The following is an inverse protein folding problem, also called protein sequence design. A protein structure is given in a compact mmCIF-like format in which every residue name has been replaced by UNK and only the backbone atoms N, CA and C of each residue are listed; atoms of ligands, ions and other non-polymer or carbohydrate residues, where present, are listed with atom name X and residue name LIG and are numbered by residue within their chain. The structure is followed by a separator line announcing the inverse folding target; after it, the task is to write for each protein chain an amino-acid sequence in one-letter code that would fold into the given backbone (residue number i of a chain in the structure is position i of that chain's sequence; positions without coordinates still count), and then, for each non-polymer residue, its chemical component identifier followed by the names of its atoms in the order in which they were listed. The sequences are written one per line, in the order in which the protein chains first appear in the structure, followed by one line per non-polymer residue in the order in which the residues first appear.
data_IF_439278578766
#
_entry.id   IF_439278578766
#
_cell.length_a   1.000
_cell.length_b   1.000
_cell.length_c   1.000
_cell.angle_alpha   90.00
_cell.angle_beta   90.00
_cell.angle_gamma   90.00
#
_symmetry.space_group_name_H-M   'P 1'
#
loop_
_entity.id
_entity.type
_entity.pdbx_description
1 polymer ?
#
# COMPACT_ATOMS: atom_id res chain seq x y z
N UNK A 1 16.39 -10.82 -2.08
CA UNK A 1 15.37 -11.74 -2.50
C UNK A 1 14.20 -10.98 -1.94
N UNK A 2 14.23 -9.95 -0.97
CA UNK A 2 12.95 -8.95 -0.89
C UNK A 2 12.65 -8.16 -2.21
N UNK A 3 13.85 -7.20 -2.57
CA UNK A 3 13.35 -6.14 -3.72
C UNK A 3 12.91 -7.31 -4.64
N UNK A 4 12.72 -8.66 -5.52
CA UNK A 4 12.46 -9.27 -5.71
C UNK A 4 10.43 -9.48 -6.15
N UNK A 5 10.53 -9.97 -4.86
CA UNK A 5 9.10 -10.01 -4.47
C UNK A 5 8.27 -8.91 -4.33
N UNK A 6 8.82 -7.47 -4.45
CA UNK A 6 8.09 -6.63 -4.40
C UNK A 6 8.15 -5.95 -6.15
N UNK A 7 9.18 -6.57 -7.11
CA UNK A 7 8.69 -6.06 -8.41
C UNK A 7 7.91 -7.27 -8.99
N UNK A 8 7.35 -8.11 -8.47
CA UNK A 8 6.64 -9.76 -9.10
C UNK A 8 5.75 -8.74 -8.73
N UNK A 9 5.15 -8.37 -7.43
CA UNK A 9 4.01 -7.66 -7.20
C UNK A 9 3.51 -6.59 -7.39
N UNK A 10 4.44 -5.42 -8.47
CA UNK A 10 4.30 -4.55 -8.07
C UNK A 10 4.35 -4.79 -10.06
N UNK A 11 4.35 -5.65 -11.12
CA UNK A 11 4.25 -6.29 -12.03
C UNK A 11 3.03 -6.75 -12.28
N UNK A 12 2.24 -7.63 -11.33
CA UNK A 12 1.23 -8.12 -11.29
C UNK A 12 0.07 -6.85 -10.97
N UNK A 13 0.39 -6.04 -10.28
CA UNK A 13 0.24 -4.59 -9.98
C UNK A 13 -0.46 -3.95 -11.47
N UNK A 14 0.25 -3.80 -12.16
CA UNK A 14 0.45 -2.62 -12.97
C UNK A 14 -0.05 -3.94 -14.05
N UNK A 15 -0.53 -5.01 -14.36
CA UNK A 15 -1.20 -5.91 -15.37
C UNK A 15 -2.79 -5.94 -14.72
N UNK A 16 -2.68 -5.58 -13.46
CA UNK A 16 -3.96 -5.31 -13.14
C UNK A 16 -4.90 -4.02 -12.88
N UNK A 17 -3.85 -3.04 -13.16
CA UNK A 17 -4.72 -1.93 -13.44
C UNK A 17 -4.48 -1.36 -15.05
N UNK A 18 -3.89 -2.08 -15.83
CA UNK A 18 -4.11 -2.22 -17.53
C UNK A 18 -5.40 -3.10 -17.63
N UNK A 19 -5.80 -3.67 -16.99
CA UNK A 19 -7.08 -4.80 -17.49
C UNK A 19 -7.98 -4.21 -16.88
N UNK A 20 -8.08 -3.60 -15.50
CA UNK A 20 -9.04 -2.43 -14.89
C UNK A 20 -9.59 -1.79 -15.66
N UNK A 21 -8.65 -0.74 -16.18
CA UNK A 21 -8.36 0.81 -17.20
C UNK A 21 -9.79 1.31 -16.60
N UNK A 22 -10.48 1.90 -16.75
CA UNK A 22 -11.61 3.05 -16.49
C UNK A 22 -11.98 2.60 -14.68
N UNK A 23 -12.46 1.04 -15.07
CA UNK A 23 -12.63 0.82 -13.20
C UNK A 23 -12.03 0.72 -12.18
N UNK A 24 -10.74 1.02 -12.46
CA UNK A 24 -9.43 1.47 -11.07
C UNK A 24 -9.30 2.72 -10.85
N UNK A 25 -10.36 2.78 -9.74
CA UNK A 25 -10.42 4.51 -8.93
C UNK A 25 -8.90 4.71 -8.19
N UNK A 26 -8.35 3.46 -8.02
CA UNK A 26 -7.11 3.18 -6.60
C UNK A 26 -5.57 4.08 -7.81
N UNK A 27 -5.63 5.47 -7.56
CA UNK A 27 -4.00 5.93 -8.13
C UNK A 27 -3.39 7.32 -7.32
N UNK A 28 -2.46 7.79 -7.56
CA UNK A 28 -2.09 8.63 -6.71
C UNK A 28 -3.03 9.88 -6.85
N UNK A 29 -3.92 9.77 -4.69
CA UNK A 29 -4.98 10.63 -5.07
C UNK A 29 -5.76 10.10 -4.75
N UNK A 30 -5.81 8.94 -4.34
CA UNK A 30 -6.77 8.01 -3.92
C UNK A 30 -6.72 7.54 -2.42
N UNK A 31 -7.32 8.38 -1.46
CA UNK A 31 -7.16 8.02 -0.09
C UNK A 31 -7.78 7.65 0.92
N UNK A 32 -9.01 6.93 0.38
CA UNK A 32 -9.93 6.80 1.03
C UNK A 32 -9.43 5.69 1.91
N UNK A 33 -9.04 4.90 1.24
CA UNK A 33 -8.12 3.57 2.38
C UNK A 33 -7.47 3.64 3.05
N UNK A 34 -6.81 5.19 3.00
CA UNK A 34 -5.33 5.34 3.92
C UNK A 34 -5.81 6.11 5.08
N UNK A 35 -6.40 5.15 6.02
CA UNK A 35 -7.30 5.43 7.52
C UNK A 35 -6.85 3.98 7.80
N UNK A 36 -6.20 4.49 9.46
CA UNK A 36 -5.80 3.01 10.18
C UNK A 36 -4.31 3.07 10.73
N UNK A 37 -4.25 1.98 11.78
CA UNK A 37 -3.01 1.61 12.02
C UNK A 37 -2.06 0.84 10.99
N UNK A 38 -2.42 0.20 9.67
CA UNK A 38 -2.10 -0.51 8.80
C UNK A 38 -0.53 -1.61 9.36
N UNK A 39 -0.76 -2.87 9.83
CA UNK A 39 -0.29 -3.90 10.08
C UNK A 39 0.68 -4.19 8.90
N UNK A 40 1.97 -4.00 9.06
CA UNK A 40 3.14 -4.24 8.44
C UNK A 40 4.04 -5.12 8.57
N UNK A 41 4.59 -6.38 8.01
CA UNK A 41 5.98 -7.03 8.00
C UNK A 41 7.15 -6.14 8.55
N UNK A 42 8.03 -7.01 9.02
CA UNK A 42 9.39 -6.32 9.83
C UNK A 42 10.22 -5.67 8.74
N UNK A 43 10.10 -6.41 7.04
CA UNK A 43 10.38 -6.30 5.83
C UNK A 43 10.05 -4.87 5.18
N UNK A 44 8.40 -5.06 5.48
CA UNK A 44 7.76 -3.69 4.84
C UNK A 44 8.34 -2.18 5.55
N UNK A 45 8.49 -2.44 6.95
CA UNK A 45 8.97 -1.24 7.50
C UNK A 45 10.54 -1.35 7.73
N UNK A 46 11.28 -2.04 6.72
CA UNK A 46 12.58 -1.84 6.20
C UNK A 46 12.21 -0.57 5.17
N UNK A 47 11.96 -0.85 4.37
CA UNK A 47 11.27 -0.54 3.13
C UNK A 47 11.19 1.04 3.01
N UNK A 48 9.83 1.03 4.26
CA UNK A 48 9.75 2.83 4.42
C UNK A 48 10.49 3.52 5.22
N UNK A 49 11.16 2.86 5.96
CA UNK A 49 12.51 3.56 6.18
C UNK A 49 13.50 4.16 5.40
N UNK A 50 13.87 3.08 4.41
CA UNK A 50 14.62 2.97 3.18
C UNK A 50 14.03 4.23 1.80
N UNK A 51 12.58 4.32 2.31
CA UNK A 51 12.27 5.36 1.09
C UNK A 51 12.02 6.70 2.36
N UNK A 52 12.01 6.61 3.01
CA UNK A 52 12.32 7.75 4.20
C UNK A 52 13.27 8.81 4.01
N UNK A 53 14.45 7.70 4.22
CA UNK A 53 15.77 7.84 4.02
C UNK A 53 15.88 8.76 2.28
N UNK A 54 15.67 7.72 1.62
CA UNK A 54 15.45 8.55 0.27
C UNK A 54 14.76 10.10 0.12
N UNK A 55 13.48 9.72 0.59
CA UNK A 55 13.00 11.48 0.19
C UNK A 55 13.94 12.27 1.10
N UNK A 56 14.32 12.12 2.65
CA UNK A 56 14.99 12.70 3.59
C UNK A 56 16.07 13.81 2.53
N UNK A 57 16.94 12.84 1.82
CA UNK A 57 17.92 13.34 0.70
C UNK A 57 17.07 14.40 -0.20
N UNK A 58 16.15 13.83 -0.79
CA UNK A 58 15.56 14.82 -1.99
C UNK A 58 14.53 16.34 -1.06
N UNK A 59 14.26 15.98 -0.11
CA UNK A 59 12.85 16.90 0.29
C UNK A 59 13.42 16.93 2.13
N UNK A 60 13.99 17.26 2.92
CA UNK A 60 13.97 17.27 4.33
C UNK A 60 12.74 17.59 4.76
N UNK A 61 12.02 19.03 4.48
CA UNK A 61 11.06 19.21 4.69
C UNK A 61 10.14 18.49 4.77
N UNK A 62 9.77 17.86 3.58
CA UNK A 62 8.71 16.89 3.61
C UNK A 62 8.69 15.64 4.50
N UNK A 63 10.35 15.25 4.56
CA UNK A 63 10.44 14.09 5.52
C UNK A 63 9.90 14.67 6.97
N UNK A 64 10.38 15.31 7.21
CA UNK A 64 10.25 16.13 8.14
C UNK A 64 8.50 16.36 8.91
N UNK A 65 8.00 16.53 7.78
CA UNK A 65 6.30 16.26 8.07
C UNK A 65 5.80 15.10 7.78
N UNK A 66 6.04 14.00 7.46
CA UNK A 66 5.76 12.49 7.61
C UNK A 66 6.36 12.47 8.96
N UNK A 67 7.29 12.36 9.44
CA UNK A 67 8.27 12.06 11.15
C UNK A 67 7.08 12.54 12.06
N UNK A 68 6.77 14.09 11.92
CA UNK A 68 6.05 14.36 12.82
C UNK A 68 4.72 13.89 12.62
N UNK A 69 3.84 13.58 11.56
CA UNK A 69 2.85 13.02 11.53
C UNK A 69 2.70 11.41 12.32
N UNK A 70 3.88 10.36 12.39
CA UNK A 70 4.34 9.16 12.35
C UNK A 70 4.22 9.81 14.04
N UNK A 71 5.08 10.67 14.56
CA UNK A 71 5.20 10.95 16.06
C UNK A 71 3.93 10.78 16.45
N UNK A 72 2.80 11.71 16.37
CA UNK A 72 1.71 12.23 16.88
C UNK A 72 0.80 11.72 16.43
N UNK A 73 0.49 10.15 15.44
CA UNK A 73 -0.13 9.22 15.44
C UNK A 73 -0.60 8.21 16.63
N UNK A 74 -2.42 8.37 16.92
CA UNK A 74 -2.70 7.69 18.09
C UNK A 74 -2.76 6.36 17.34
N UNK A 75 -2.73 5.76 16.54
CA UNK A 75 -2.84 4.56 15.55
C UNK A 75 -4.37 3.90 15.39
N UNK A 76 -5.34 5.13 15.75
CA UNK A 76 -7.00 4.95 15.54
C UNK A 76 -7.11 4.45 14.18
N UNK A 77 -8.25 3.65 13.92
CA UNK A 77 -8.72 3.28 12.89
C UNK A 77 -9.21 4.36 11.71
N UNK A 78 -9.60 5.68 12.10
CA UNK A 78 -10.20 6.80 11.47
C UNK A 78 -9.21 7.96 11.36
N UNK A 79 -8.08 7.07 11.66
CA UNK A 79 -6.68 8.32 11.58
C UNK A 79 -6.31 8.28 10.34
N UNK A 80 -5.69 9.55 9.55
CA UNK A 80 -4.78 9.26 8.55
C UNK A 80 -3.65 8.17 8.40
N UNK A 81 -3.35 7.67 7.80
CA UNK A 81 -1.61 7.17 7.52
C UNK A 81 -0.73 8.32 7.60
N UNK A 82 0.57 8.00 8.39
CA UNK A 82 1.39 9.18 8.26
C UNK A 82 2.25 9.55 7.39
N UNK A 83 2.21 8.48 6.01
CA UNK A 83 2.85 9.17 4.91
C UNK A 83 1.81 9.51 4.29
N UNK A 84 0.42 10.12 4.23
CA UNK A 84 -0.06 10.87 3.69
C UNK A 84 0.08 12.26 3.88
N UNK A 85 -0.11 13.19 2.82
CA UNK A 85 -0.15 14.28 3.19
C UNK A 85 -1.52 14.84 2.59
N UNK A 86 -2.06 15.78 3.60
CA UNK A 86 -3.46 15.70 3.75
C UNK A 86 -3.92 17.25 2.80
N UNK A 87 -3.00 17.87 2.31
CA UNK A 87 -3.04 18.75 1.39
C UNK A 87 -3.26 18.29 0.01
N UNK A 88 -2.71 17.88 -0.42
CA UNK A 88 -2.17 16.54 -1.72
C UNK A 88 -3.39 15.33 -1.75
N UNK A 89 -3.49 14.80 -0.48
CA UNK A 89 -4.16 13.91 -0.36
C UNK A 89 -2.89 12.56 -0.94
N UNK A 90 -1.97 12.58 -1.41
CA UNK A 90 -0.65 11.81 -2.18
C UNK A 90 -0.04 11.18 -0.56
N UNK A 91 0.55 10.22 -1.18
CA UNK A 91 1.35 9.68 -0.05
C UNK A 91 2.81 9.55 -0.70
N UNK A 92 3.49 10.49 0.09
CA UNK A 92 4.93 10.73 0.75
C UNK A 92 5.92 9.72 0.00
N UNK A 93 5.88 8.74 0.44
CA UNK A 93 6.22 7.37 0.53
C UNK A 93 6.01 6.22 -0.77
N UNK A 94 4.88 6.71 -2.01
CA UNK A 94 4.32 5.95 -2.53
C UNK A 94 4.42 5.19 -3.40
N UNK A 95 6.34 5.46 -3.91
CA UNK A 95 6.97 4.40 -4.39
C UNK A 95 7.89 3.11 -3.16
N UNK A 96 7.58 3.53 -1.86
CA UNK A 96 8.01 2.64 -0.89
C UNK A 96 6.94 2.21 -0.54
N UNK A 97 5.51 2.35 -0.95
CA UNK A 97 4.66 1.69 -0.32
C UNK A 97 4.96 0.32 0.28
N UNK A 98 4.42 -0.08 1.78
CA UNK A 98 4.22 -1.64 2.03
C UNK A 98 3.24 -2.65 1.25
N UNK A 99 3.80 -4.03 1.30
CA UNK A 99 2.68 -4.69 0.81
C UNK A 99 1.87 -4.56 0.89
N UNK A 100 0.94 -4.76 2.18
CA UNK A 100 -0.22 -4.36 2.45
C UNK A 100 -0.95 -3.27 1.77
N UNK A 101 -0.08 -2.51 1.63
CA UNK A 101 -0.67 -1.55 0.70
C UNK A 101 -0.77 -1.58 -0.78
N UNK A 102 -0.28 -2.29 -1.51
CA UNK A 102 -0.12 -2.60 -2.56
C UNK A 102 -0.96 -3.88 -2.74
N UNK A 103 -1.53 -4.72 -2.03
CA UNK A 103 -2.52 -5.78 -2.31
C UNK A 103 -4.04 -5.36 -1.71
N UNK A 104 -3.78 -3.96 -0.90
CA UNK A 104 -5.47 -4.15 -0.67
C UNK A 104 -6.11 -2.86 -1.77
N UNK A 105 -5.73 -2.62 -2.98
CA UNK A 105 -5.99 -1.74 -3.92
C UNK A 105 -6.68 -2.13 -5.60
N UNK A 106 -5.72 -3.18 -5.81
CA UNK A 106 -6.03 -3.64 -7.17
C UNK A 106 -6.42 -5.49 -6.90
N UNK A 107 -7.10 -5.59 -8.09
CA UNK A 107 -7.92 -6.86 -7.93
C UNK A 107 -6.98 -7.74 -8.00
N UNK A 108 -6.22 -8.40 -7.29
CA UNK A 108 -4.89 -8.97 -6.96
C UNK A 108 -5.68 -10.01 -6.33
N UNK A 109 -6.03 -11.19 -6.77
CA UNK A 109 -6.19 -12.71 -6.04
C UNK A 109 -5.18 -13.46 -5.29
N UNK A 110 -4.94 -13.24 -3.76
CA UNK A 110 -3.98 -13.63 -2.97
C UNK A 110 -4.55 -15.52 -3.23
N UNK A 111 -3.57 -16.26 -2.65
CA UNK A 111 -3.90 -17.58 -2.63
C UNK A 111 -5.44 -18.00 -1.92
N UNK A 112 -5.43 -17.43 -0.42
CA UNK A 112 -6.42 -17.35 0.47
C UNK A 112 -7.85 -17.50 -0.39
N UNK A 113 -7.76 -16.95 -1.97
CA UNK A 113 -9.63 -17.25 -2.67
C UNK A 113 -10.16 -15.87 -2.12
N UNK A 114 -9.13 -15.06 -1.37
CA UNK A 114 -9.92 -13.41 -1.23
C UNK A 114 -9.34 -12.89 -2.25
N UNK A 115 -10.47 -11.83 -2.64
CA UNK A 115 -10.18 -10.64 -3.37
C UNK A 115 -10.02 -9.60 -2.88
N UNK A 116 -8.90 -8.86 -2.24
CA UNK A 116 -8.91 -8.02 -1.74
C UNK A 116 -9.24 -6.65 -2.39
N UNK A 117 -10.55 -6.27 -3.55
CA UNK A 117 -10.99 -5.45 -3.99
C UNK A 117 -11.31 -4.07 -3.25
N UNK A 118 -10.57 -2.89 -3.56
CA UNK A 118 -11.38 -1.61 -2.79
C UNK A 118 -12.60 -1.48 -3.06
N UNK A 119 -13.85 -1.37 -2.19
CA UNK A 119 -15.09 -1.13 -2.85
C UNK A 119 -15.44 -0.08 -3.79
N UNK A 120 -14.41 0.94 -4.02
CA UNK A 120 -14.63 2.10 -5.18
C UNK A 120 -13.91 1.67 -6.14
N UNK A 121 -13.14 0.27 -6.40
CA UNK A 121 -12.81 0.19 -7.53
C UNK A 121 -14.10 -0.81 -7.83
N UNK A 122 -14.17 -0.50 -9.54
CA UNK A 122 -15.34 -1.51 -10.18
C UNK A 122 -16.68 -1.34 -9.71
N UNK A 123 -16.80 -0.10 -8.95
CA UNK A 123 -18.21 0.51 -9.11
C UNK A 123 -19.23 0.38 -9.93
N UNK A 124 -20.49 -0.65 -10.35
CA UNK A 124 -21.30 -0.23 -11.39
C UNK A 124 -20.71 -1.64 -12.18
N UNK A 125 -19.36 -2.39 -12.03
CA UNK A 125 -19.24 -3.50 -12.82
C UNK A 125 -19.47 -4.89 -12.83
N UNK A 126 -19.61 -5.59 -13.38
CA UNK A 126 -20.31 -7.20 -13.00
C UNK A 126 -19.37 -7.96 -12.92
N UNK A 127 -19.87 -9.66 -12.05
CA UNK A 127 -18.48 -10.27 -11.44
C UNK A 127 -17.79 -10.81 -12.82
N UNK A 128 -18.20 -11.22 -14.37
CA UNK A 128 -17.21 -11.72 -14.90
C UNK A 128 -16.38 -10.08 -15.29
N UNK A 129 -17.06 -9.01 -15.76
CA UNK A 129 -15.62 -7.78 -15.98
C UNK A 129 -14.37 -7.92 -14.62
N UNK A 130 -15.25 -8.26 -13.33
CA UNK A 130 -14.33 -7.86 -12.23
C UNK A 130 -13.23 -9.16 -12.49
N UNK A 131 -13.93 -10.27 -12.73
CA UNK A 131 -12.75 -11.64 -12.70
C UNK A 131 -12.08 -11.62 -13.92
N UNK A 132 -12.50 -10.88 -14.96
CA UNK A 132 -11.16 -10.95 -16.24
C UNK A 132 -10.54 -9.46 -15.49
N UNK A 133 -10.34 -8.63 -15.02
CA UNK A 133 -9.82 -8.01 -14.12
C UNK A 133 -8.43 -8.58 -13.66
N UNK A 134 -8.35 -9.97 -13.05
CA UNK A 134 -7.89 -10.41 -12.07
C UNK A 134 -5.95 -11.09 -12.90
N UNK A 135 -5.29 -10.75 -11.55
CA UNK A 135 -3.99 -11.11 -11.91
C UNK A 135 -3.89 -12.06 -10.72
N UNK A 136 -3.43 -13.11 -10.80
CA UNK A 136 -3.09 -14.39 -10.03
C UNK A 136 -1.76 -13.71 -9.55
N UNK A 137 -1.48 -13.83 -8.56
CA UNK A 137 -0.03 -13.48 -7.46
C UNK A 137 0.38 -14.82 -6.69
N UNK A 138 1.06 -15.79 -7.98
CA UNK A 138 1.59 -17.09 -7.72
C UNK A 138 3.03 -16.73 -6.49
N UNK A 139 2.90 -16.11 -5.67
CA UNK A 139 4.14 -16.23 -4.45
C UNK A 139 4.31 -17.32 -3.97
N UNK A 140 5.30 -18.47 -3.87
CA UNK A 140 5.17 -19.00 -2.94
C UNK A 140 5.76 -18.66 -0.98
N UNK A 141 5.49 -17.68 -1.16
CA UNK A 141 6.23 -16.67 0.34
C UNK A 141 5.09 -15.88 0.68
N UNK A 142 4.37 -15.31 0.25
CA UNK A 142 3.08 -14.71 1.02
C UNK A 142 2.15 -15.26 2.05
N UNK A 143 2.78 -15.53 3.25
CA UNK A 143 2.62 -15.28 4.31
C UNK A 143 2.16 -14.01 5.11
N UNK A 144 1.17 -13.31 5.13
CA UNK A 144 0.53 -11.93 5.73
C UNK A 144 0.85 -12.03 7.35
N UNK A 145 0.77 -13.30 7.76
CA UNK A 145 0.66 -13.39 9.29
C UNK A 145 1.99 -13.49 9.73
N UNK A 146 2.80 -14.01 9.03
CA UNK A 146 4.19 -14.44 9.69
C UNK A 146 5.51 -14.08 10.03
N UNK A 147 5.43 -12.60 11.15
CA UNK A 147 6.34 -12.80 11.61
C UNK A 147 6.18 -11.27 12.63
N UNK A 148 6.27 -10.83 13.87
CA UNK A 148 5.95 -9.61 14.42
C UNK A 148 5.59 -8.47 13.94
N UNK A 149 4.13 -8.03 13.83
CA UNK A 149 3.97 -7.63 12.92
C UNK A 149 4.20 -6.19 13.72
N UNK A 150 4.12 -4.37 12.89
CA UNK A 150 4.41 -3.69 13.32
C UNK A 150 3.39 -2.68 12.77
N UNK A 151 3.60 -0.82 13.00
CA UNK A 151 2.44 -0.38 11.98
C UNK A 151 3.00 0.65 11.09
N UNK A 152 2.66 1.39 10.07
CA UNK A 152 3.40 2.21 9.55
C UNK A 152 3.97 2.96 10.33
N UNK A 153 3.29 3.68 11.53
CA UNK A 153 3.44 4.65 12.35
C UNK A 153 5.20 4.35 13.13
N UNK A 154 4.62 3.22 13.43
CA UNK A 154 5.89 2.76 14.32
C UNK A 154 6.86 2.53 13.47
N UNK A 155 7.25 2.25 12.54
CA UNK A 155 8.27 1.83 11.53
C UNK A 155 9.02 3.36 11.12
N UNK A 156 8.08 4.33 11.04
CA UNK A 156 8.32 5.67 10.74
C UNK A 156 9.23 6.88 11.72
N UNK A 157 8.83 6.10 12.82
CA UNK A 157 9.17 7.13 14.48
C UNK A 157 10.25 6.65 14.97
N UNK A 158 11.27 5.83 13.97
CA UNK A 158 12.91 5.50 14.05
C UNK A 158 13.86 6.37 14.14
#
# INVERSE_FOLDING_TARGET
MSCELIQIVDAALAESARKAGGWLACRPGCSECCMGPFPISPLDAQRLREGLADLESQDPERAARVLDRARTSTEADDEPCPALDPDTRTCDLYAARPLTCRTFGPPVRCRSGALAICELCFDGATQEEIEACIVDLDVEKLDPTAATETTVALALRT
#
